data_IF_284657212872
#
_entry.id   IF_284657212872
#
_cell.length_a   1.000
_cell.length_b   1.000
_cell.length_c   1.000
_cell.angle_alpha   90.00
_cell.angle_beta   90.00
_cell.angle_gamma   90.00
#
_symmetry.space_group_name_H-M   'P 1'
#
loop_
_entity.id
_entity.type
_entity.pdbx_description
1 polymer ?
#
# COMPACT_ATOMS: atom_id res chain seq x y z
N UNK A 1 13.77 7.53 45.56
CA UNK A 1 14.43 7.37 44.23
C UNK A 1 12.91 6.90 43.61
N UNK A 2 12.68 8.34 42.47
CA UNK A 2 11.36 7.90 41.44
C UNK A 2 12.19 7.32 40.23
N UNK A 3 11.80 5.96 39.61
CA UNK A 3 11.76 5.51 38.73
C UNK A 3 10.88 6.44 37.72
N UNK A 4 11.20 6.89 36.73
CA UNK A 4 10.71 7.56 35.53
C UNK A 4 9.83 6.46 34.82
N UNK A 5 8.96 6.06 34.68
CA UNK A 5 8.21 5.47 33.47
C UNK A 5 8.01 6.09 32.47
N UNK A 6 8.65 6.01 31.37
CA UNK A 6 8.61 6.66 30.36
C UNK A 6 9.06 5.57 29.06
N UNK A 7 7.77 5.26 28.64
CA UNK A 7 7.70 4.00 27.53
C UNK A 7 6.15 3.25 27.45
N UNK A 8 5.58 4.27 26.38
CA UNK A 8 4.30 3.34 26.31
C UNK A 8 2.62 4.34 25.51
N UNK A 9 3.28 5.30 24.88
CA UNK A 9 2.21 6.62 24.62
C UNK A 9 2.51 6.44 22.54
N UNK A 10 3.74 5.99 22.29
CA UNK A 10 4.30 6.26 20.70
C UNK A 10 3.68 5.04 19.68
N UNK A 11 2.60 3.68 20.37
CA UNK A 11 2.13 2.79 19.05
C UNK A 11 0.82 3.01 19.17
N UNK A 12 0.16 3.52 19.86
CA UNK A 12 -1.76 3.57 19.67
C UNK A 12 -2.04 4.76 18.56
N UNK A 13 -1.19 5.52 17.76
CA UNK A 13 -1.54 6.87 17.60
C UNK A 13 -1.86 6.35 15.93
N UNK A 14 -0.86 5.52 15.43
CA UNK A 14 -0.76 4.80 13.89
C UNK A 14 -1.82 3.83 13.56
N UNK A 15 -2.12 3.28 14.15
CA UNK A 15 -2.80 1.87 13.81
C UNK A 15 -4.21 2.57 13.69
N UNK A 16 -4.66 3.77 14.00
CA UNK A 16 -6.45 4.52 13.77
C UNK A 16 -6.51 4.81 11.79
N UNK A 17 -4.80 5.46 11.58
CA UNK A 17 -5.10 6.02 10.22
C UNK A 17 -4.93 5.18 9.01
N UNK A 18 -4.76 3.43 9.62
CA UNK A 18 -5.00 2.75 8.10
C UNK A 18 -5.79 1.62 8.74
N UNK A 19 -6.80 1.63 9.26
CA UNK A 19 -7.39 0.62 9.51
C UNK A 19 -9.11 1.37 8.47
N UNK A 20 -8.43 0.83 6.96
CA UNK A 20 -9.47 0.52 5.89
C UNK A 20 -10.17 -0.60 6.49
N UNK A 21 -11.46 -0.23 7.33
CA UNK A 21 -12.22 -1.34 7.49
C UNK A 21 -12.26 -2.59 6.30
N UNK A 22 -11.91 -3.83 6.00
CA UNK A 22 -12.05 -4.90 5.03
C UNK A 22 -13.43 -5.37 5.87
N UNK A 23 -14.61 -5.34 4.66
CA UNK A 23 -15.99 -5.96 5.07
C UNK A 23 -15.90 -6.68 6.40
N UNK A 24 -16.48 -6.38 7.14
CA UNK A 24 -17.06 -6.73 8.58
C UNK A 24 -16.55 -8.44 9.05
N UNK A 25 -14.95 -8.61 8.49
CA UNK A 25 -14.43 -10.46 8.84
C UNK A 25 -13.48 -10.26 9.72
N UNK A 26 -12.53 -9.52 9.30
CA UNK A 26 -11.17 -8.84 9.38
C UNK A 26 -10.62 -7.93 9.58
N UNK A 27 -9.89 -7.58 10.15
CA UNK A 27 -8.70 -6.04 10.17
C UNK A 27 -7.34 -6.70 9.98
N UNK A 28 -6.40 -5.53 9.57
CA UNK A 28 -5.47 -5.15 8.77
C UNK A 28 -4.57 -4.71 9.26
N UNK A 29 -3.30 -4.42 9.31
CA UNK A 29 -2.16 -3.72 9.23
C UNK A 29 -1.01 -4.18 9.05
N UNK A 30 0.07 -3.12 8.29
CA UNK A 30 1.56 -3.48 7.98
C UNK A 30 2.13 -3.18 8.88
N UNK A 31 3.36 -3.75 9.16
CA UNK A 31 4.30 -3.95 9.97
C UNK A 31 5.26 -3.33 9.77
N UNK A 32 5.91 -2.27 10.25
CA UNK A 32 6.56 -0.86 10.20
C UNK A 32 6.06 0.14 8.90
N UNK A 33 4.92 0.76 9.11
CA UNK A 33 4.25 0.99 8.37
C UNK A 33 4.68 2.22 7.56
N UNK A 34 5.73 3.20 7.84
CA UNK A 34 6.12 4.43 7.47
C UNK A 34 7.53 4.00 6.66
N UNK A 35 8.09 2.43 6.64
CA UNK A 35 8.98 2.13 5.34
C UNK A 35 8.03 1.07 4.59
N UNK A 36 7.14 0.83 4.65
CA UNK A 36 6.58 -0.32 4.21
C UNK A 36 5.22 0.18 2.99
N UNK A 37 3.97 0.92 3.45
CA UNK A 37 3.36 1.34 2.63
C UNK A 37 3.88 2.39 1.98
N UNK A 38 3.34 2.55 0.53
CA UNK A 38 3.65 2.92 -0.27
C UNK A 38 2.00 4.20 -0.49
N UNK A 39 1.10 3.77 -0.46
CA UNK A 39 0.09 4.47 -0.63
C UNK A 39 -1.64 3.71 -0.98
N UNK A 40 -2.43 3.89 -1.66
CA UNK A 40 -3.36 3.23 -1.99
C UNK A 40 -3.93 3.30 -3.54
N UNK A 41 -4.79 2.68 -3.91
CA UNK A 41 -5.07 2.83 -5.73
C UNK A 41 -6.07 1.75 -5.79
N UNK A 42 -6.90 2.16 -6.71
CA UNK A 42 -7.63 1.20 -7.43
C UNK A 42 -7.12 0.22 -8.46
N UNK A 43 -7.27 -1.14 -8.14
CA UNK A 43 -6.44 -1.99 -8.60
C UNK A 43 -7.30 -3.15 -9.53
N UNK A 44 -7.64 -3.51 -10.84
CA UNK A 44 -8.12 -4.21 -11.65
C UNK A 44 -7.69 -5.52 -11.71
N UNK A 45 -7.85 -6.67 -11.61
CA UNK A 45 -7.70 -7.74 -11.95
C UNK A 45 -8.72 -8.85 -12.91
N UNK A 46 -8.42 -9.79 -13.21
CA UNK A 46 -9.27 -10.11 -14.10
C UNK A 46 -9.01 -11.77 -12.85
N UNK A 47 -10.07 -12.08 -12.32
CA UNK A 47 -10.14 -13.54 -11.61
C UNK A 47 -10.37 -14.84 -13.06
N UNK A 48 -10.39 -16.22 -12.39
CA UNK A 48 -10.50 -17.06 -12.95
C UNK A 48 -11.31 -17.49 -13.64
N UNK A 49 -12.35 -16.70 -13.63
CA UNK A 49 -13.84 -17.17 -14.34
C UNK A 49 -13.92 -16.09 -15.63
N UNK A 50 -12.67 -15.46 -15.44
CA UNK A 50 -12.11 -13.96 -16.80
C UNK A 50 -12.72 -13.19 -16.77
N UNK A 51 -13.68 -12.76 -15.26
CA UNK A 51 -14.08 -11.50 -15.21
C UNK A 51 -13.38 -10.49 -14.77
N UNK A 52 -13.27 -9.27 -14.73
CA UNK A 52 -13.02 -7.94 -14.27
C UNK A 52 -13.17 -7.85 -12.89
N UNK A 53 -12.45 -7.05 -12.11
CA UNK A 53 -12.84 -7.12 -10.59
C UNK A 53 -12.04 -6.13 -10.65
N UNK A 54 -12.74 -4.64 -10.23
CA UNK A 54 -11.78 -3.14 -9.13
C UNK A 54 -12.48 -3.21 -8.06
N UNK A 55 -11.44 -2.89 -7.08
CA UNK A 55 -11.34 -2.42 -6.01
C UNK A 55 -9.91 -1.85 -5.12
N UNK A 56 -10.52 -0.71 -4.37
CA UNK A 56 -9.11 -0.01 -3.49
C UNK A 56 -8.25 -1.17 -3.41
N UNK A 57 -7.28 -0.64 -2.77
CA UNK A 57 -5.96 -1.92 -2.58
C UNK A 57 -5.02 -0.47 -1.93
N UNK A 58 -3.97 -1.02 -0.54
CA UNK A 58 -2.89 -0.74 -0.33
C UNK A 58 -1.53 -0.89 -1.15
N UNK A 59 -0.79 -0.08 -1.79
CA UNK A 59 0.68 -0.12 -2.17
C UNK A 59 1.14 -0.41 -1.25
N UNK A 60 2.06 -1.25 -0.85
CA UNK A 60 2.96 -1.46 -0.21
C UNK A 60 4.71 -2.07 -0.93
N UNK A 61 5.43 -2.17 -0.26
CA UNK A 61 6.75 -2.64 -0.77
C UNK A 61 6.82 -4.61 -1.18
N UNK A 62 7.73 -4.74 -1.76
CA UNK A 62 7.99 -6.44 -1.96
C UNK A 62 8.22 -6.54 -0.25
N UNK A 63 8.32 -7.57 0.06
CA UNK A 63 8.83 -8.16 1.75
C UNK A 63 7.66 -7.71 3.14
N UNK A 64 6.77 -7.13 2.15
CA UNK A 64 6.20 -5.97 3.84
C UNK A 64 5.36 -7.49 4.32
N UNK A 65 5.45 -7.16 5.72
CA UNK A 65 4.78 -8.00 6.79
C UNK A 65 3.37 -7.45 6.82
N UNK A 66 2.25 -8.17 6.47
CA UNK A 66 0.79 -7.87 7.03
C UNK A 66 -0.09 -8.96 7.73
N UNK A 67 -0.30 -8.13 9.07
CA UNK A 67 -0.89 -9.25 10.20
C UNK A 67 -2.18 -8.94 10.32
N UNK A 68 -3.02 -9.75 9.93
CA UNK A 68 -4.44 -10.28 10.18
C UNK A 68 -4.81 -10.48 11.04
N UNK A 69 -6.27 -9.79 11.78
CA UNK A 69 -6.48 -10.25 13.14
C UNK A 69 -8.16 -10.13 12.67
N UNK A 70 -8.75 -11.51 13.37
CA UNK A 70 -9.90 -12.24 13.28
C UNK A 70 -10.82 -11.61 13.44
N UNK A 71 -12.17 -10.84 13.07
CA UNK A 71 -12.86 -9.88 14.18
C UNK A 71 -14.13 -10.41 14.35
N UNK A 72 -14.64 -11.53 13.83
CA UNK A 72 -15.93 -12.02 13.48
C UNK A 72 -16.04 -13.63 14.36
N UNK A 73 -15.49 -14.87 13.57
CA UNK A 73 -15.70 -15.66 14.15
C UNK A 73 -14.43 -16.51 13.83
N UNK A 74 -14.17 -17.95 14.13
CA UNK A 74 -13.11 -18.46 13.15
C UNK A 74 -13.10 -18.81 11.62
N UNK A 75 -11.83 -18.03 11.39
CA UNK A 75 -11.80 -18.70 9.58
C UNK A 75 -10.59 -19.20 8.63
N UNK A 76 -11.00 -19.72 7.97
CA UNK A 76 -9.58 -20.42 7.47
C UNK A 76 -9.50 -19.40 6.17
N UNK A 77 -8.03 -18.90 6.20
CA UNK A 77 -7.05 -17.94 5.45
C UNK A 77 -6.63 -18.66 4.44
N UNK A 78 -6.61 -18.00 3.03
CA UNK A 78 -6.32 -18.50 1.84
C UNK A 78 -5.32 -17.35 1.19
N UNK A 79 -4.29 -17.53 0.59
CA UNK A 79 -3.78 -16.13 -0.27
C UNK A 79 -3.81 -16.93 -1.83
N UNK A 80 -4.00 -15.96 -2.39
CA UNK A 80 -4.03 -16.01 -3.82
C UNK A 80 -2.92 -14.58 -4.80
N UNK A 81 -2.42 -15.22 -5.90
CA UNK A 81 -1.56 -13.60 -6.70
C UNK A 81 -2.59 -13.40 -8.08
N UNK A 82 -1.73 -12.30 -8.38
CA UNK A 82 -1.79 -12.14 -9.81
C UNK A 82 -0.58 -11.27 -10.24
N UNK A 83 -0.55 -11.40 -11.67
CA UNK A 83 0.88 -11.13 -12.55
C UNK A 83 0.65 -9.55 -12.09
N UNK A 84 1.63 -9.03 -12.64
CA UNK A 84 1.95 -7.33 -12.78
C UNK A 84 1.07 -6.84 -14.47
N UNK A 85 0.37 -7.49 -14.76
CA UNK A 85 -0.74 -7.42 -15.63
C UNK A 85 -2.46 -7.37 -14.94
N UNK A 86 -2.36 -8.17 -14.25
CA UNK A 86 -3.76 -8.09 -12.90
C UNK A 86 -4.36 -9.83 -13.43
N UNK A 87 -3.66 -10.72 -13.94
CA UNK A 87 -4.05 -11.90 -14.32
C UNK A 87 -3.41 -12.92 -13.28
N UNK A 88 -4.70 -14.04 -13.06
CA UNK A 88 -4.01 -14.95 -11.70
C UNK A 88 -3.25 -15.58 -12.07
N UNK A 89 -2.11 -15.86 -11.09
CA UNK A 89 -1.39 -17.04 -11.23
C UNK A 89 -1.52 -18.30 -10.38
N UNK A 90 -2.18 -19.12 -11.49
CA UNK A 90 -3.27 -20.12 -10.89
C UNK A 90 -2.42 -20.93 -10.22
N UNK A 91 -0.95 -21.35 -10.08
CA UNK A 91 -0.48 -22.24 -9.56
C UNK A 91 0.21 -20.90 -8.43
N UNK A 92 -0.05 -20.38 -7.98
CA UNK A 92 0.02 -19.60 -6.82
C UNK A 92 -1.23 -19.58 -5.64
N UNK A 93 -1.26 -20.76 -5.19
CA UNK A 93 -3.06 -20.32 -4.16
C UNK A 93 -2.38 -21.14 -3.01
N UNK A 94 -2.55 -21.14 -1.86
CA UNK A 94 -2.52 -21.49 -0.49
C UNK A 94 -3.50 -21.23 0.68
N UNK A 95 -3.40 -22.21 1.07
CA UNK A 95 -3.97 -22.24 2.45
C UNK A 95 -2.91 -21.46 3.55
N UNK A 96 -3.47 -20.67 4.38
CA UNK A 96 -2.83 -20.28 5.46
C UNK A 96 -2.98 -20.56 7.00
N UNK A 97 -4.28 -22.02 6.85
CA UNK A 97 -4.37 -22.16 8.22
C UNK A 97 -5.81 -21.56 8.82
N UNK A 98 -6.08 -21.99 9.85
CA UNK A 98 -7.51 -21.13 10.60
C UNK A 98 -7.19 -20.55 11.79
N UNK A 99 -7.87 -19.09 11.60
CA UNK A 99 -7.83 -18.50 12.87
C UNK A 99 -8.68 -18.11 13.80
N UNK A 100 -8.87 -18.15 14.76
CA UNK A 100 -9.89 -18.00 15.46
C UNK A 100 -10.03 -16.89 16.01
N UNK A 101 -11.50 -16.15 16.49
CA UNK A 101 -11.68 -15.12 16.57
C UNK A 101 -11.00 -13.92 17.59
N UNK A 102 -10.25 -13.11 17.47
CA UNK A 102 -9.46 -11.93 18.05
C UNK A 102 -8.34 -12.87 17.86
N UNK A 103 -7.67 -13.83 17.08
CA UNK A 103 -6.47 -14.42 16.72
C UNK A 103 -5.55 -13.79 15.89
N UNK A 104 -4.57 -13.60 15.09
CA UNK A 104 -3.41 -13.05 14.20
C UNK A 104 -3.57 -14.15 13.56
N UNK A 105 -2.73 -13.56 12.21
CA UNK A 105 -2.30 -13.89 11.21
C UNK A 105 -1.38 -13.35 10.63
N UNK A 106 0.05 -13.32 10.28
CA UNK A 106 1.21 -12.91 9.62
C UNK A 106 1.02 -13.25 8.61
N UNK A 107 1.08 -12.66 7.65
CA UNK A 107 1.84 -13.12 5.95
C UNK A 107 2.82 -11.82 5.12
N UNK A 108 4.36 -12.64 4.64
CA UNK A 108 5.13 -12.11 4.37
C UNK A 108 4.66 -11.84 3.03
N UNK A 109 4.23 -10.71 1.97
CA UNK A 109 3.96 -10.68 0.94
C UNK A 109 5.48 -10.51 -0.26
N UNK A 110 5.96 -11.57 -0.46
CA UNK A 110 6.90 -12.06 -1.21
C UNK A 110 7.05 -13.10 -1.95
N UNK A 111 7.13 -12.76 -3.43
CA UNK A 111 6.80 -13.66 -4.24
C UNK A 111 8.19 -15.03 -4.27
N UNK A 112 9.07 -14.33 -3.87
CA UNK A 112 10.62 -14.93 -3.76
C UNK A 112 10.30 -16.25 -2.72
N UNK A 113 9.76 -15.83 -1.35
CA UNK A 113 9.41 -17.43 -0.50
C UNK A 113 9.18 -18.26 -1.48
N UNK A 114 7.74 -17.88 -1.90
CA UNK A 114 6.92 -18.37 -2.81
C UNK A 114 7.86 -20.18 -3.37
N UNK A 115 8.12 -19.14 -4.40
CA UNK A 115 9.46 -19.79 -5.82
C UNK A 115 10.66 -20.51 -4.97
N UNK A 116 11.11 -20.40 -4.23
CA UNK A 116 12.57 -20.83 -3.29
C UNK A 116 11.53 -21.96 -2.54
N UNK A 117 10.38 -22.00 -2.28
CA UNK A 117 9.49 -23.17 -1.59
C UNK A 117 9.23 -24.12 -2.83
N UNK A 118 9.73 -23.87 -4.15
CA UNK A 118 8.96 -24.82 -4.86
C UNK A 118 7.07 -24.82 -5.24
N UNK A 119 6.88 -24.13 -5.02
CA UNK A 119 5.28 -24.28 -4.63
C UNK A 119 4.54 -22.92 -5.96
N UNK A 120 5.64 -22.37 -6.79
CA UNK A 120 5.38 -21.92 -8.00
C UNK A 120 5.97 -21.99 -8.96
N UNK A 121 5.83 -22.41 -10.38
CA UNK A 121 6.38 -22.70 -11.47
C UNK A 121 6.41 -21.38 -12.15
N UNK A 122 5.65 -20.28 -11.66
CA UNK A 122 5.51 -18.97 -12.29
C UNK A 122 6.73 -18.39 -12.35
N UNK A 123 7.62 -17.37 -13.38
CA UNK A 123 8.94 -17.24 -13.30
C UNK A 123 8.66 -15.58 -13.34
N UNK A 124 7.72 -15.22 -13.33
CA UNK A 124 7.61 -13.28 -13.62
C UNK A 124 7.36 -13.32 -11.79
N UNK A 125 7.07 -11.61 -11.46
CA UNK A 125 6.89 -10.94 -10.07
C UNK A 125 5.02 -11.46 -9.89
N UNK A 126 4.54 -10.89 -8.74
CA UNK A 126 2.79 -11.22 -8.22
C UNK A 126 3.29 -9.77 -8.61
N UNK A 127 1.93 -8.77 -9.16
CA UNK A 127 1.55 -7.65 -9.03
C UNK A 127 1.17 -7.22 -7.83
N UNK A 128 0.05 -8.14 -7.73
CA UNK A 128 -1.31 -8.23 -6.51
C UNK A 128 -1.57 -9.26 -5.45
N UNK A 129 -1.25 -9.55 -4.46
CA UNK A 129 -2.06 -10.39 -3.58
C UNK A 129 -3.12 -10.31 -3.26
N UNK A 130 -3.70 -11.03 -3.37
CA UNK A 130 -5.05 -11.34 -1.99
C UNK A 130 -5.60 -12.65 -1.59
N UNK A 131 -5.36 -11.67 0.29
CA UNK A 131 -5.86 -12.60 0.88
C UNK A 131 -7.39 -12.73 1.27
N UNK A 132 -7.44 -14.09 1.34
CA UNK A 132 -9.38 -14.49 1.13
C UNK A 132 -9.41 -15.36 2.91
N UNK A 133 -10.13 -14.85 3.94
CA UNK A 133 -10.81 -15.30 4.76
C UNK A 133 -12.44 -15.73 4.69
N UNK A 134 -12.33 -17.15 4.92
CA UNK A 134 -13.74 -17.82 4.72
C UNK A 134 -14.02 -18.44 5.82
N UNK A 135 -15.08 -18.02 7.10
CA UNK A 135 -15.50 -18.65 8.37
C UNK A 135 -16.42 -19.61 7.85
N UNK A 136 -17.24 -20.39 9.22
CA UNK A 136 -17.72 -21.71 9.03
C UNK A 136 -19.08 -21.67 8.60
N UNK A 137 -19.47 -20.30 8.21
CA UNK A 137 -20.84 -19.90 7.65
C UNK A 137 -21.01 -19.97 6.49
N UNK A 138 -19.74 -20.09 5.81
CA UNK A 138 -19.35 -20.09 4.28
C UNK A 138 -19.19 -18.60 3.56
N UNK A 139 -19.31 -17.29 4.67
CA UNK A 139 -18.95 -15.92 4.37
C UNK A 139 -18.05 -16.05 3.96
N UNK A 140 -17.45 -15.08 2.74
CA UNK A 140 -15.46 -14.59 2.45
C UNK A 140 -15.78 -13.24 2.51
N UNK A 141 -14.41 -12.85 2.94
CA UNK A 141 -13.56 -11.57 2.61
C UNK A 141 -12.70 -11.65 1.81
N UNK A 142 -12.02 -11.07 1.79
CA UNK A 142 -10.89 -10.36 1.25
C UNK A 142 -10.02 -8.99 1.27
N UNK A 143 -8.93 -8.95 1.16
CA UNK A 143 -8.20 -7.69 1.24
C UNK A 143 -7.00 -8.10 0.08
N UNK A 144 -6.96 -7.16 -1.11
CA UNK A 144 -6.07 -7.13 -1.66
C UNK A 144 -4.38 -5.87 -1.55
N UNK A 145 -3.53 -6.53 -1.99
CA UNK A 145 -2.11 -5.91 -1.80
C UNK A 145 -1.45 -5.51 -2.89
N UNK A 146 -1.18 -4.32 -3.35
CA UNK A 146 -0.50 -3.99 -4.95
C UNK A 146 0.98 -3.75 -4.37
N UNK A 147 1.62 -4.23 -5.22
CA UNK A 147 3.39 -4.55 -4.71
C UNK A 147 4.33 -3.19 -5.78
N UNK A 148 4.70 -2.16 -5.40
CA UNK A 148 5.14 -1.11 -5.71
C UNK A 148 5.85 -1.76 -6.63
N UNK A 149 5.84 -0.78 -8.01
CA UNK A 149 6.39 -0.61 -9.22
C UNK A 149 6.03 -2.12 -9.78
N UNK A 150 5.18 -3.21 -9.50
CA UNK A 150 5.33 -4.34 -10.44
C UNK A 150 4.07 -4.29 -11.61
N UNK A 151 3.10 -3.47 -11.07
CA UNK A 151 2.03 -3.86 -11.86
C UNK A 151 2.33 -3.10 -13.21
N UNK A 152 1.63 -3.30 -14.29
CA UNK A 152 1.39 -2.37 -15.80
C UNK A 152 1.12 -1.19 -15.59
N UNK A 153 0.48 -0.23 -16.39
CA UNK A 153 -0.33 0.58 -16.67
C UNK A 153 -1.45 0.35 -17.04
N UNK A 154 -2.33 0.68 -16.58
CA UNK A 154 -4.05 -0.02 -16.65
C UNK A 154 -4.64 -0.72 -15.80
N UNK A 155 -3.64 -1.11 -14.99
CA UNK A 155 -3.66 -2.47 -13.63
C UNK A 155 -4.22 -1.22 -12.36
N UNK A 156 -3.46 -0.01 -12.56
CA UNK A 156 -3.89 0.63 -11.68
C UNK A 156 -4.56 1.68 -11.83
N UNK A 157 -5.54 2.38 -10.98
CA UNK A 157 -5.92 3.77 -11.19
C UNK A 157 -6.39 4.75 -9.90
N UNK A 158 -6.27 5.59 -9.99
CA UNK A 158 -6.56 6.76 -8.80
C UNK A 158 -5.87 6.64 -7.55
N UNK A 159 -4.83 6.43 -8.08
CA UNK A 159 -2.97 6.04 -6.75
C UNK A 159 -2.96 7.70 -6.25
N UNK A 160 -2.95 7.31 -4.64
CA UNK A 160 -2.93 8.57 -3.59
C UNK A 160 -1.76 7.78 -3.15
N UNK A 161 -0.44 8.68 -3.04
CA UNK A 161 0.78 8.23 -2.37
C UNK A 161 0.99 8.70 -0.71
N UNK A 162 1.46 7.81 0.02
CA UNK A 162 1.28 8.36 1.51
C UNK A 162 2.76 9.05 2.05
N UNK A 163 2.48 9.78 2.57
CA UNK A 163 3.62 11.00 2.84
C UNK A 163 3.27 11.94 4.28
N UNK A 164 4.09 11.20 5.08
CA UNK A 164 3.71 11.98 6.26
C UNK A 164 2.70 12.16 6.99
N UNK A 165 1.66 11.29 7.29
CA UNK A 165 0.59 10.85 8.14
C UNK A 165 -0.47 11.13 6.90
N UNK A 166 -0.60 11.40 5.54
CA UNK A 166 -1.69 11.86 4.59
C UNK A 166 -1.20 10.93 3.47
N UNK A 167 -2.40 11.29 2.79
CA UNK A 167 -2.51 10.89 1.07
C UNK A 167 -2.45 11.82 0.12
N UNK A 168 -1.67 11.62 -0.73
CA UNK A 168 -1.08 12.57 -1.76
C UNK A 168 -1.48 11.95 -3.48
N UNK A 169 -1.98 12.86 -4.57
CA UNK A 169 -1.66 12.28 -5.46
C UNK A 169 -1.39 13.40 -6.56
N UNK A 170 -0.10 13.38 -7.38
CA UNK A 170 0.49 13.79 -8.74
C UNK A 170 -1.16 13.76 -9.06
N UNK A 171 -0.90 15.70 -9.50
CA UNK A 171 -1.74 15.79 -10.62
C UNK A 171 -0.92 17.07 -11.63
N UNK A 172 -1.21 17.26 -13.18
CA UNK A 172 -0.09 18.02 -13.92
C UNK A 172 -1.30 18.75 -14.99
N UNK A 173 -0.99 20.16 -15.55
CA UNK A 173 -1.85 20.49 -16.56
C UNK A 173 -0.55 21.31 -17.52
N UNK A 174 -0.73 22.27 -18.58
CA UNK A 174 0.21 23.15 -19.12
C UNK A 174 0.89 24.16 -18.78
N UNK A 175 0.99 24.22 -17.43
CA UNK A 175 1.51 25.26 -16.42
C UNK A 175 2.53 24.77 -15.40
N UNK A 176 2.11 23.02 -15.32
CA UNK A 176 3.30 22.17 -14.32
C UNK A 176 2.78 21.19 -13.68
N UNK A 177 2.91 20.50 -12.56
CA UNK A 177 3.13 19.58 -11.58
C UNK A 177 2.62 19.99 -10.68
N UNK A 178 1.58 19.31 -9.57
CA UNK A 178 1.27 19.88 -7.95
C UNK A 178 0.69 18.99 -7.67
N UNK A 179 0.75 18.71 -6.36
CA UNK A 179 0.54 17.42 -5.39
C UNK A 179 -1.43 17.65 -4.68
N UNK A 180 -2.02 17.24 -4.81
CA UNK A 180 -3.40 17.15 -4.34
C UNK A 180 -3.35 16.30 -3.04
N UNK A 181 -4.15 16.72 -1.99
CA UNK A 181 -4.54 15.82 -1.02
C UNK A 181 -5.62 15.40 -1.16
N UNK A 182 -5.55 13.61 -0.37
CA UNK A 182 -7.00 13.44 -0.76
C UNK A 182 -8.09 13.69 0.33
N UNK A 183 -7.41 14.22 1.22
CA UNK A 183 -8.51 15.18 1.96
C UNK A 183 -9.17 16.57 1.63
N UNK A 184 -8.69 16.79 0.58
CA UNK A 184 -8.51 18.28 -0.48
C UNK A 184 -7.90 19.37 -0.04
N UNK A 185 -7.91 19.92 -1.02
CA UNK A 185 -6.69 21.02 -1.84
C UNK A 185 -5.92 20.50 -1.98
N UNK A 186 -4.56 20.82 -2.32
CA UNK A 186 -3.24 20.85 -2.69
C UNK A 186 -2.49 21.55 -1.70
N UNK A 187 -0.34 21.30 -1.95
CA UNK A 187 0.26 21.63 -0.83
C UNK A 187 0.82 22.92 -1.79
N UNK A 188 0.74 23.56 -0.76
CA UNK A 188 1.82 24.96 -0.96
C UNK A 188 3.11 25.61 -0.16
N UNK A 189 4.18 26.16 -0.45
CA UNK A 189 5.18 26.52 0.53
C UNK A 189 5.71 24.97 1.09
N UNK A 190 5.98 23.89 0.49
CA UNK A 190 6.02 22.60 1.33
C UNK A 190 7.15 21.53 0.67
N UNK A 191 7.32 20.85 1.30
CA UNK A 191 7.98 20.07 0.51
C UNK A 191 7.38 18.64 0.42
N UNK A 192 7.41 17.68 -0.73
CA UNK A 192 6.99 16.54 -0.40
C UNK A 192 7.97 15.57 -0.60
N UNK A 193 7.89 14.67 -0.10
CA UNK A 193 8.87 13.47 -0.28
C UNK A 193 8.14 12.16 -0.90
N UNK A 194 8.40 11.67 -2.46
CA UNK A 194 7.69 10.42 -2.97
C UNK A 194 8.11 9.44 -2.30
N UNK A 195 7.12 8.56 -2.00
CA UNK A 195 6.97 7.33 -1.16
C UNK A 195 7.65 6.15 -1.87
N UNK A 196 7.51 6.14 -3.25
CA UNK A 196 7.96 5.55 -4.73
C UNK A 196 9.55 5.73 -4.64
N UNK A 197 9.71 6.86 -4.70
CA UNK A 197 11.46 7.26 -5.20
C UNK A 197 12.52 7.51 -4.41
N UNK A 198 11.51 8.14 -3.19
CA UNK A 198 12.53 8.72 -2.16
C UNK A 198 12.92 10.24 -2.49
N UNK A 199 12.65 10.54 -3.26
CA UNK A 199 13.15 12.10 -3.80
C UNK A 199 11.99 13.03 -3.53
N UNK A 200 12.53 14.45 -3.27
CA UNK A 200 12.26 15.80 -2.54
C UNK A 200 11.78 16.73 -3.69
N UNK A 201 10.42 16.97 -3.40
CA UNK A 201 10.11 18.32 -4.54
C UNK A 201 9.37 19.10 -3.77
N UNK A 202 9.47 20.49 -4.09
CA UNK A 202 8.82 21.47 -3.40
C UNK A 202 7.58 22.59 -4.27
N UNK A 203 6.62 22.22 -3.37
CA UNK A 203 5.69 23.02 -3.95
C UNK A 203 5.68 24.29 -3.42
N UNK A 204 5.08 25.12 -4.59
CA UNK A 204 5.43 27.17 -4.46
C UNK A 204 4.10 27.16 -3.83
N UNK A 205 3.88 28.79 -3.37
CA UNK A 205 3.06 29.43 -3.32
C UNK A 205 1.70 29.42 -3.89
N UNK A 206 2.15 29.38 -5.05
CA UNK A 206 0.99 28.70 -6.06
C UNK A 206 0.39 27.45 -6.23
N UNK A 207 1.14 26.79 -5.53
CA UNK A 207 0.65 25.21 -5.59
C UNK A 207 1.94 23.63 -6.37
N UNK A 208 2.62 24.95 -7.58
CA UNK A 208 3.02 24.05 -8.44
C UNK A 208 4.34 23.94 -7.96
N UNK A 209 4.98 22.56 -8.12
CA UNK A 209 6.00 22.01 -8.25
C UNK A 209 7.21 23.23 -8.88
N UNK A 210 8.04 23.68 -8.05
CA UNK A 210 9.36 24.28 -8.18
C UNK A 210 10.28 23.55 -9.16
N UNK A 211 11.18 24.16 -9.74
CA UNK A 211 11.51 23.76 -11.55
C UNK A 211 13.11 24.86 -11.23
N UNK A 212 13.96 23.76 -11.60
CA UNK A 212 15.19 24.86 -12.04
C UNK A 212 15.19 25.97 -11.61
N UNK A 213 15.48 26.33 -10.34
CA UNK A 213 15.56 27.00 -9.39
C UNK A 213 15.68 27.14 -7.83
N UNK A 214 16.37 27.87 -7.03
CA UNK A 214 15.91 28.28 -5.59
C UNK A 214 14.62 28.11 -4.97
N UNK A 215 14.34 27.13 -3.44
CA UNK A 215 13.30 27.21 -3.00
C UNK A 215 13.64 28.42 -2.28
N UNK A 216 12.24 28.92 -1.47
CA UNK A 216 12.29 30.20 -0.21
C UNK A 216 13.35 29.61 0.84
N UNK A 217 13.36 28.54 1.37
CA UNK A 217 14.24 28.04 2.32
C UNK A 217 15.80 27.69 1.67
N UNK A 218 16.24 28.22 0.60
CA UNK A 218 17.82 27.97 -0.15
C UNK A 218 17.81 27.22 -0.41
N UNK A 219 16.74 25.61 -1.13
CA UNK A 219 17.68 24.68 -1.54
C UNK A 219 17.25 24.94 -2.76
N UNK A 220 18.50 23.84 -3.53
CA UNK A 220 18.23 24.00 -5.27
C UNK A 220 17.06 23.03 -5.54
N UNK A 221 16.58 23.18 -7.12
CA UNK A 221 16.01 22.28 -7.54
C UNK A 221 16.39 22.38 -8.77
N UNK A 222 16.60 20.72 -9.68
CA UNK A 222 16.90 20.73 -11.02
C UNK A 222 15.42 20.96 -11.53
N UNK A 223 15.33 20.80 -13.21
CA UNK A 223 14.49 20.88 -14.09
C UNK A 223 13.58 19.88 -14.31
N UNK A 224 14.01 18.49 -13.35
CA UNK A 224 12.63 17.99 -12.98
C UNK A 224 11.61 17.94 -11.80
N UNK A 225 12.35 19.29 -11.10
CA UNK A 225 11.74 19.65 -10.12
C UNK A 225 12.25 18.80 -8.39
N UNK A 226 13.68 18.02 -8.56
CA UNK A 226 14.18 17.46 -7.81
C UNK A 226 14.72 17.93 -6.84
N UNK A 227 14.79 17.91 -5.94
CA UNK A 227 15.97 18.83 -4.81
C UNK A 227 17.49 18.07 -4.88
N UNK A 228 18.22 18.62 -5.18
CA UNK A 228 19.76 18.64 -5.70
C UNK A 228 20.38 19.14 -4.23
N UNK A 229 21.53 18.11 -3.87
CA UNK A 229 22.58 18.78 -2.72
C UNK A 229 23.57 19.69 -3.49
#
# INVERSE_FOLDING_TARGET
MKKSIKTAVFACIFAAAFQITAFAGFTWRVESADSSYVGTTNVTVTNTSGKKETEDAPIVKRGTVVTFTEAAASATYMVKAYDGMGNPILDFSASLGTVKKGGTLQYTLDWNARKSEGKSSYTGQAGVFEIQAKDSDGKTWRQRFVINNVCASGVLSNMYLYSKGALYQWKSNSKGWWVDKKSGGYLTNAWFQSPVSGLWYYMGSDGYMLTNTTTPDGYKVNASGVWVK
#
